data_IF_395872722283
#
_entry.id   IF_395872722283
#
_cell.length_a   1.000
_cell.length_b   1.000
_cell.length_c   1.000
_cell.angle_alpha   90.00
_cell.angle_beta   90.00
_cell.angle_gamma   90.00
#
_symmetry.space_group_name_H-M   'P 1'
#
loop_
_entity.id
_entity.type
_entity.pdbx_description
1 polymer ?
#
# COMPACT_ATOMS: atom_id res chain seq x y z
N UNK A 1 -45.25 27.78 -11.93
CA UNK A 1 -44.42 28.18 -10.46
C UNK A 1 -43.67 27.29 -9.49
N UNK A 2 -42.37 27.96 -9.83
CA UNK A 2 -40.83 27.37 -9.34
C UNK A 2 -40.71 27.66 -8.26
N UNK A 3 -41.03 26.93 -6.73
CA UNK A 3 -40.39 27.64 -5.69
C UNK A 3 -39.14 27.24 -6.09
N UNK A 4 -38.79 28.32 -5.75
CA UNK A 4 -36.78 28.71 -5.07
C UNK A 4 -37.00 28.22 -4.07
N UNK A 5 -36.35 26.69 -3.97
CA UNK A 5 -36.23 26.12 -2.41
C UNK A 5 -34.78 26.65 -1.96
N UNK A 6 -34.89 27.42 -1.01
CA UNK A 6 -33.66 27.86 -0.14
C UNK A 6 -32.82 27.10 -0.07
N UNK A 7 -31.92 27.14 -0.44
CA UNK A 7 -30.06 26.26 0.21
C UNK A 7 -30.77 25.77 1.41
N UNK A 8 -30.59 24.82 1.99
CA UNK A 8 -30.19 23.87 2.80
C UNK A 8 -29.25 23.89 3.67
N UNK A 9 -29.22 24.46 4.92
CA UNK A 9 -27.95 25.25 5.42
C UNK A 9 -26.73 23.92 6.36
N UNK A 10 -26.66 23.27 5.55
CA UNK A 10 -25.66 22.22 5.94
C UNK A 10 -24.50 22.40 7.01
N UNK A 11 -24.07 23.91 7.25
CA UNK A 11 -23.18 24.03 7.58
C UNK A 11 -23.21 24.35 9.40
N UNK A 12 -25.28 25.06 9.54
CA UNK A 12 -25.63 24.63 10.47
C UNK A 12 -26.20 23.53 11.19
N UNK A 13 -25.67 22.40 11.03
CA UNK A 13 -25.89 21.06 11.36
C UNK A 13 -24.93 20.78 12.56
N UNK A 14 -25.02 20.01 13.38
CA UNK A 14 -23.91 19.88 14.21
C UNK A 14 -22.41 18.90 13.43
N UNK A 15 -21.70 18.88 14.06
CA UNK A 15 -20.08 18.26 13.28
C UNK A 15 -20.73 16.89 12.91
N UNK A 16 -21.77 16.16 13.76
CA UNK A 16 -21.45 14.70 14.38
C UNK A 16 -22.70 14.22 13.01
N UNK A 17 -23.39 14.78 13.17
CA UNK A 17 -24.54 15.14 11.80
C UNK A 17 -23.63 15.04 10.42
N UNK A 18 -23.21 15.81 10.34
CA UNK A 18 -22.32 16.16 9.06
C UNK A 18 -21.67 15.36 8.75
N UNK A 19 -20.87 14.24 9.80
CA UNK A 19 -20.16 13.21 9.84
C UNK A 19 -21.03 11.78 9.28
N UNK A 20 -21.95 11.51 9.44
CA UNK A 20 -23.28 11.02 9.04
C UNK A 20 -23.41 10.99 7.74
N UNK A 21 -23.72 12.04 7.50
CA UNK A 21 -23.84 12.04 5.91
C UNK A 21 -22.82 11.97 5.16
N UNK A 22 -21.20 12.59 5.32
CA UNK A 22 -19.86 11.95 4.63
C UNK A 22 -20.38 10.69 5.09
N UNK A 23 -20.22 10.12 5.62
CA UNK A 23 -20.08 8.33 5.89
C UNK A 23 -21.16 7.58 4.88
N UNK A 24 -22.11 8.33 4.17
CA UNK A 24 -23.06 7.54 3.54
C UNK A 24 -22.57 8.07 2.22
N UNK A 25 -21.95 9.54 1.80
CA UNK A 25 -21.74 10.14 0.85
C UNK A 25 -20.37 9.11 0.23
N UNK A 26 -19.27 8.64 0.85
CA UNK A 26 -17.78 8.02 0.82
C UNK A 26 -17.28 6.68 0.61
N UNK A 27 -16.23 6.50 0.40
CA UNK A 27 -16.09 4.66 -0.04
C UNK A 27 -16.61 4.11 1.54
N UNK A 28 -17.07 3.18 1.32
CA UNK A 28 -17.44 1.92 2.48
C UNK A 28 -16.71 0.23 2.16
N UNK A 29 -15.98 0.12 0.34
CA UNK A 29 -15.35 -1.32 0.33
C UNK A 29 -14.10 -0.84 0.15
N UNK A 30 -13.11 -1.77 -0.28
CA UNK A 30 -12.10 -1.62 -0.51
C UNK A 30 -11.74 -1.13 -1.74
N UNK A 31 -11.24 0.01 -1.80
CA UNK A 31 -10.63 0.79 -2.91
C UNK A 31 -9.02 -0.01 -4.05
N UNK A 32 -9.64 -0.38 -5.15
CA UNK A 32 -9.17 -1.19 -5.66
C UNK A 32 -8.41 -0.26 -6.87
N UNK A 33 -6.87 -0.12 -7.33
CA UNK A 33 -6.51 0.29 -8.54
C UNK A 33 -7.22 0.18 -9.85
N UNK A 34 -7.26 -2.11 -9.66
CA UNK A 34 -7.76 -1.88 -11.07
C UNK A 34 -9.41 -1.71 -11.45
N UNK A 35 -9.84 -2.03 -10.45
CA UNK A 35 -11.27 -1.31 -10.99
C UNK A 35 -11.64 0.26 -11.27
N UNK A 36 -10.53 1.36 -10.37
CA UNK A 36 -10.72 2.55 -10.75
C UNK A 36 -9.51 2.74 -12.57
N UNK A 37 -8.91 1.98 -12.51
CA UNK A 37 -8.13 2.18 -14.55
C UNK A 37 -9.46 1.37 -15.14
N UNK A 38 -9.80 -0.08 -15.01
CA UNK A 38 -11.36 -0.31 -16.07
C UNK A 38 -12.28 0.55 -16.03
N UNK A 39 -12.97 0.89 -14.70
CA UNK A 39 -14.00 1.55 -14.45
C UNK A 39 -13.55 2.98 -14.01
N UNK A 40 -14.00 4.39 -14.87
CA UNK A 40 -14.06 5.46 -14.19
C UNK A 40 -14.51 5.55 -13.39
N UNK A 41 -15.38 4.81 -12.73
CA UNK A 41 -16.28 5.33 -11.63
C UNK A 41 -16.99 3.81 -11.34
N UNK A 42 -16.31 3.36 -10.90
CA UNK A 42 -16.87 1.56 -10.36
C UNK A 42 -17.66 2.51 -8.82
N UNK A 43 -18.56 1.04 -8.55
CA UNK A 43 -19.50 1.14 -7.64
C UNK A 43 -18.32 1.40 -6.09
N UNK A 44 -18.06 2.33 -5.14
CA UNK A 44 -17.75 2.03 -4.30
C UNK A 44 -17.78 1.93 -2.51
N UNK A 45 -19.59 1.80 -2.67
CA UNK A 45 -20.56 1.58 -1.53
C UNK A 45 -21.11 0.32 -1.76
N UNK A 46 -21.09 -0.15 -0.93
CA UNK A 46 -22.25 -1.63 -0.62
C UNK A 46 -23.26 -1.78 -1.51
N UNK A 47 -24.35 -0.63 -1.44
CA UNK A 47 -24.93 -0.14 -1.98
C UNK A 47 -25.47 -0.04 -3.25
N UNK A 48 -24.20 -0.05 -4.43
CA UNK A 48 -24.21 -0.02 -5.79
C UNK A 48 -23.74 1.54 -5.66
N UNK A 49 -24.57 2.41 -5.11
CA UNK A 49 -24.48 3.79 -5.09
C UNK A 49 -22.94 4.63 -5.62
N UNK A 50 -23.10 5.60 -6.44
CA UNK A 50 -22.04 6.18 -6.64
C UNK A 50 -21.70 7.15 -5.61
N UNK A 51 -19.99 7.69 -5.04
CA UNK A 51 -19.59 8.15 -4.28
C UNK A 51 -19.43 9.78 -4.38
N UNK A 52 -19.75 10.42 -3.80
CA UNK A 52 -19.97 12.06 -4.18
C UNK A 52 -18.35 12.89 -3.83
N UNK A 53 -17.64 12.42 -4.72
CA UNK A 53 -16.04 13.46 -4.65
C UNK A 53 -16.48 15.10 -4.36
N UNK A 54 -17.55 15.14 -5.43
CA UNK A 54 -17.63 16.93 -5.16
C UNK A 54 -17.57 17.41 -3.35
N UNK A 55 -17.69 16.66 -2.63
CA UNK A 55 -18.24 16.96 -1.38
C UNK A 55 -16.45 17.65 -1.00
N UNK A 56 -15.03 16.72 -1.32
CA UNK A 56 -14.00 17.48 -1.28
C UNK A 56 -13.50 18.42 -2.15
N UNK A 57 -14.91 19.09 -2.91
CA UNK A 57 -14.52 19.95 -3.33
C UNK A 57 -15.69 21.28 -2.85
N UNK A 58 -16.19 21.27 -2.31
CA UNK A 58 -17.42 22.50 -1.75
C UNK A 58 -16.96 23.41 -1.17
N UNK A 59 -16.02 23.31 -0.16
CA UNK A 59 -15.80 24.36 0.38
C UNK A 59 -14.60 24.05 1.77
N UNK A 60 -13.60 25.07 1.98
CA UNK A 60 -12.70 24.66 3.22
C UNK A 60 -13.17 24.00 4.29
N UNK A 61 -14.00 23.80 5.20
CA UNK A 61 -14.67 23.53 6.43
C UNK A 61 -14.85 21.96 5.62
N UNK A 62 -15.96 22.18 5.00
CA UNK A 62 -16.25 20.56 4.29
C UNK A 62 -15.19 19.76 4.13
N UNK A 63 -14.23 20.19 3.45
CA UNK A 63 -12.75 19.70 2.69
C UNK A 63 -12.07 18.76 4.01
N UNK A 64 -11.74 19.90 5.46
CA UNK A 64 -10.94 19.66 6.42
C UNK A 64 -11.62 18.35 7.11
N UNK A 65 -13.23 18.48 6.97
CA UNK A 65 -14.18 17.20 7.60
C UNK A 65 -13.56 16.13 6.93
N UNK A 66 -13.94 16.41 5.82
CA UNK A 66 -14.55 15.04 4.98
C UNK A 66 -13.05 14.38 4.34
N UNK A 67 -11.77 14.95 3.99
CA UNK A 67 -10.67 14.61 3.79
C UNK A 67 -10.62 13.24 4.33
N UNK A 68 -10.37 13.16 5.55
CA UNK A 68 -9.91 12.12 6.75
C UNK A 68 -11.10 11.17 6.70
N UNK A 69 -12.65 11.32 6.89
CA UNK A 69 -13.44 10.44 6.76
C UNK A 69 -13.45 9.65 5.29
N UNK A 70 -13.09 10.26 4.32
CA UNK A 70 -12.52 9.72 2.75
C UNK A 70 -11.73 8.54 2.89
N UNK A 71 -10.39 9.16 3.37
CA UNK A 71 -9.31 8.05 3.31
C UNK A 71 -9.46 7.30 4.62
N UNK A 72 -10.31 7.21 5.28
CA UNK A 72 -9.82 6.55 6.64
C UNK A 72 -11.43 5.76 6.86
N UNK A 73 -12.30 5.63 5.90
CA UNK A 73 -13.36 4.68 5.79
C UNK A 73 -13.59 3.12 5.45
N UNK A 74 -12.36 3.38 4.77
CA UNK A 74 -12.46 2.18 3.65
C UNK A 74 -10.55 1.49 3.31
N UNK A 75 -10.42 0.31 3.26
CA UNK A 75 -9.05 0.26 2.77
C UNK A 75 -8.73 0.72 1.20
N UNK A 76 -7.60 0.95 1.06
CA UNK A 76 -6.93 1.25 0.21
C UNK A 76 -5.32 0.55 -0.37
N UNK A 77 -5.82 0.41 -1.67
CA UNK A 77 -4.73 -0.18 -2.49
C UNK A 77 -3.27 0.45 -3.17
N UNK A 78 -2.22 0.30 -2.29
CA UNK A 78 -0.85 0.94 -3.00
C UNK A 78 -0.10 -0.13 -3.86
N UNK A 79 0.45 -0.07 -4.96
CA UNK A 79 1.04 -0.84 -5.92
C UNK A 79 2.46 -0.17 -6.22
N UNK A 80 3.89 -0.96 -5.99
CA UNK A 80 5.11 0.00 -5.61
C UNK A 80 5.57 -0.97 -6.71
N UNK A 81 6.33 -0.69 -7.87
CA UNK A 81 7.21 -1.34 -9.57
C UNK A 81 8.34 -0.69 -9.68
N UNK A 82 9.07 -1.34 -10.24
CA UNK A 82 10.13 -0.87 -10.77
C UNK A 82 10.13 0.47 -11.54
N UNK A 83 8.73 0.70 -11.93
CA UNK A 83 8.66 1.78 -12.92
C UNK A 83 7.96 3.20 -12.18
N UNK A 84 7.15 2.58 -11.14
CA UNK A 84 5.85 3.53 -10.24
C UNK A 84 5.65 3.38 -8.88
N UNK A 85 4.64 4.27 -8.41
CA UNK A 85 3.53 4.19 -7.54
C UNK A 85 2.38 4.19 -7.53
N UNK A 86 1.26 3.06 -8.13
CA UNK A 86 0.25 3.13 -8.45
C UNK A 86 -0.92 3.03 -7.18
N UNK A 87 -1.53 4.46 -7.34
CA UNK A 87 -2.72 4.84 -5.62
C UNK A 87 -3.61 5.44 -6.53
N UNK A 88 -4.88 4.64 -6.12
CA UNK A 88 -6.34 5.80 -6.34
C UNK A 88 -6.29 5.76 -7.93
N UNK A 89 -5.84 5.01 -8.55
CA UNK A 89 -6.17 4.77 -9.90
C UNK A 89 -5.41 5.69 -10.99
N UNK A 90 -4.29 6.46 -10.11
CA UNK A 90 -3.33 7.20 -10.61
C UNK A 90 -1.92 6.55 -10.77
N UNK A 91 -0.57 6.32 -12.07
CA UNK A 91 0.30 6.35 -11.79
C UNK A 91 1.09 7.50 -11.35
N UNK A 92 1.98 7.71 -10.24
CA UNK A 92 2.60 8.64 -9.72
C UNK A 92 4.27 8.31 -10.12
N UNK A 93 4.51 9.07 -11.52
CA UNK A 93 5.84 9.14 -11.67
C UNK A 93 6.89 9.39 -11.22
N UNK A 94 8.32 8.93 -11.82
CA UNK A 94 9.57 9.17 -10.20
C UNK A 94 9.59 10.71 -10.09
N UNK A 95 10.06 10.86 -8.58
CA UNK A 95 10.24 12.04 -8.59
C UNK A 95 9.34 13.00 -8.10
N UNK A 96 7.74 12.74 -8.33
CA UNK A 96 6.56 13.03 -7.91
C UNK A 96 6.14 13.04 -6.82
N UNK A 97 5.67 14.30 -6.11
CA UNK A 97 6.00 13.97 -3.94
C UNK A 97 4.37 12.73 -4.24
N UNK A 98 4.80 12.18 -3.03
CA UNK A 98 3.63 11.69 -2.52
C UNK A 98 2.26 12.41 -2.43
N UNK A 99 1.12 11.98 -2.97
CA UNK A 99 -0.23 12.63 -2.34
C UNK A 99 -0.61 12.78 -1.06
N UNK A 100 -0.67 14.15 -0.18
CA UNK A 100 -1.00 14.45 1.02
C UNK A 100 -1.63 13.21 1.41
N UNK A 101 -2.32 13.16 0.93
CA UNK A 101 -3.92 12.17 1.58
C UNK A 101 -3.67 11.03 1.33
N UNK A 102 -2.30 10.12 1.50
CA UNK A 102 -1.82 9.04 1.82
C UNK A 102 -1.37 9.03 3.17
N UNK A 103 -1.54 10.33 3.80
CA UNK A 103 -1.01 10.24 5.39
C UNK A 103 -2.60 9.71 6.29
N UNK A 104 -3.67 9.83 5.72
CA UNK A 104 -5.06 9.62 6.24
C UNK A 104 -5.45 8.27 5.94
N UNK A 105 -4.69 7.78 4.79
CA UNK A 105 -5.34 6.37 4.81
C UNK A 105 -4.91 5.37 6.10
N UNK A 106 -6.01 4.83 6.90
CA UNK A 106 -6.11 3.70 8.11
C UNK A 106 -5.50 2.58 8.20
N UNK A 107 -6.38 2.36 6.99
CA UNK A 107 -6.25 0.41 6.40
C UNK A 107 -5.30 0.61 5.03
N UNK A 108 -4.28 0.25 4.68
CA UNK A 108 -3.32 -0.31 3.97
C UNK A 108 -3.44 -1.75 2.93
N UNK A 109 -3.43 -1.66 1.99
CA UNK A 109 -3.11 -3.32 0.88
C UNK A 109 -1.93 -2.82 0.43
N UNK A 110 -1.02 -2.88 0.53
CA UNK A 110 0.53 -2.36 0.04
C UNK A 110 0.88 -4.09 -0.78
N UNK A 111 1.12 -3.68 -2.43
CA UNK A 111 1.10 -4.51 -3.24
C UNK A 111 2.64 -4.84 -3.60
N UNK A 112 3.76 -5.41 -3.23
CA UNK A 112 5.29 -4.81 -3.86
C UNK A 112 5.49 -6.88 -4.35
N UNK A 113 6.12 -6.46 -5.63
CA UNK A 113 6.77 -7.60 -6.66
C UNK A 113 8.12 -7.51 -6.17
N UNK A 114 8.53 -8.48 -5.63
CA UNK A 114 10.45 -8.76 -5.38
C UNK A 114 10.80 -8.49 -6.48
N UNK A 115 11.66 -7.36 -6.38
CA UNK A 115 12.71 -6.71 -7.35
C UNK A 115 14.44 -7.52 -6.91
N UNK A 116 15.05 -7.61 -8.34
CA UNK A 116 16.50 -8.08 -8.12
C UNK A 116 17.26 -7.18 -7.09
N UNK A 117 18.32 -7.58 -6.85
CA UNK A 117 19.72 -6.38 -5.45
C UNK A 117 20.15 -5.96 -7.07
N UNK A 118 20.99 -4.71 -6.90
CA UNK A 118 21.94 -4.29 -7.66
C UNK A 118 23.40 -5.41 -7.82
N UNK A 119 23.45 -6.26 -6.58
CA UNK A 119 24.30 -7.26 -5.92
C UNK A 119 24.17 -7.94 -7.29
N UNK A 120 22.95 -8.37 -8.33
CA UNK A 120 22.47 -9.73 -9.34
C UNK A 120 22.64 -9.01 -10.82
N UNK A 121 22.56 -7.56 -10.54
CA UNK A 121 22.80 -6.84 -11.82
C UNK A 121 24.50 -7.08 -12.23
N UNK A 122 25.09 -7.84 -11.72
CA UNK A 122 26.41 -8.15 -11.94
C UNK A 122 26.59 -9.21 -12.71
N UNK A 123 25.34 -10.45 -13.46
CA UNK A 123 25.32 -11.45 -13.66
C UNK A 123 24.95 -10.82 -14.92
N UNK A 124 25.96 -10.95 -16.14
CA UNK A 124 25.99 -10.85 -18.00
C UNK A 124 24.93 -10.98 -18.64
N UNK A 125 23.65 -11.64 -17.76
CA UNK A 125 22.40 -11.73 -18.08
C UNK A 125 21.11 -10.96 -17.86
N UNK A 126 21.63 -9.88 -17.10
CA UNK A 126 20.38 -8.65 -16.17
C UNK A 126 20.17 -7.72 -17.83
N UNK A 127 18.86 -8.02 -17.96
CA UNK A 127 18.22 -6.91 -18.87
C UNK A 127 17.85 -5.41 -18.26
N UNK A 128 17.55 -5.54 -16.75
CA UNK A 128 16.78 -4.34 -16.54
C UNK A 128 17.97 -3.04 -15.77
N UNK A 129 17.78 -2.11 -16.38
CA UNK A 129 18.21 -0.89 -15.94
C UNK A 129 18.35 -0.74 -14.38
N UNK A 130 19.97 -0.65 -14.04
CA UNK A 130 20.43 -0.30 -12.82
C UNK A 130 19.36 0.79 -11.97
N UNK A 131 18.87 1.79 -13.24
CA UNK A 131 18.00 2.57 -12.88
C UNK A 131 16.76 2.64 -12.67
N UNK A 132 15.92 1.34 -13.13
CA UNK A 132 14.46 0.45 -12.06
C UNK A 132 14.79 0.24 -11.01
N UNK A 133 15.74 -0.07 -10.72
CA UNK A 133 16.29 -0.75 -9.60
C UNK A 133 16.49 0.12 -8.25
N UNK A 134 16.91 1.21 -8.53
CA UNK A 134 17.45 2.09 -7.88
C UNK A 134 16.32 3.09 -7.72
N UNK A 135 15.44 3.04 -8.87
CA UNK A 135 13.96 4.13 -8.57
C UNK A 135 13.12 3.10 -7.91
N UNK A 136 13.03 1.96 -7.54
CA UNK A 136 12.38 1.16 -6.62
C UNK A 136 12.48 1.30 -5.05
N UNK A 137 13.46 1.22 -5.06
CA UNK A 137 13.96 1.50 -3.41
C UNK A 137 13.78 3.15 -3.30
N UNK A 138 13.69 3.75 -4.15
CA UNK A 138 13.87 5.69 -3.64
C UNK A 138 12.75 5.66 -3.65
N UNK A 139 11.18 4.96 -4.31
CA UNK A 139 9.66 5.15 -4.69
C UNK A 139 9.10 4.48 -3.16
N UNK A 140 10.00 3.27 -2.73
CA UNK A 140 9.36 2.40 -1.63
C UNK A 140 9.89 2.99 -0.28
N UNK A 141 11.33 3.64 -0.45
CA UNK A 141 11.43 4.38 0.78
C UNK A 141 10.64 5.64 1.04
N UNK A 142 9.97 6.46 -0.16
CA UNK A 142 8.98 7.83 -0.32
C UNK A 142 8.13 7.78 0.32
N UNK A 143 7.52 6.25 -0.07
CA UNK A 143 6.50 5.62 0.71
C UNK A 143 5.96 5.18 1.95
N UNK A 144 7.13 4.37 2.41
CA UNK A 144 7.36 3.72 3.95
C UNK A 144 7.72 5.35 4.60
N UNK A 145 8.40 6.44 4.32
CA UNK A 145 8.46 7.64 4.78
C UNK A 145 6.89 8.10 4.91
N UNK A 146 6.73 8.41 4.28
CA UNK A 146 4.96 9.12 3.88
C UNK A 146 4.12 8.60 4.72
N UNK A 147 4.18 7.21 4.97
CA UNK A 147 3.27 6.46 5.70
C UNK A 147 3.64 5.99 7.39
N UNK A 148 4.86 6.52 7.62
CA UNK A 148 5.55 5.96 8.71
C UNK A 148 5.50 7.65 9.74
N UNK A 149 5.30 8.77 9.17
CA UNK A 149 5.53 10.21 9.48
C UNK A 149 4.87 10.15 10.95
N UNK A 150 5.39 10.54 12.10
CA UNK A 150 4.70 10.47 13.16
C UNK A 150 4.04 11.23 13.66
N UNK A 151 3.37 12.83 12.85
CA UNK A 151 3.14 13.83 13.12
C UNK A 151 1.74 14.34 12.07
N UNK A 152 1.62 13.21 11.42
CA UNK A 152 0.51 13.11 10.61
C UNK A 152 -0.29 11.71 9.98
N UNK A 153 0.49 10.62 10.39
CA UNK A 153 -0.08 9.43 9.73
C UNK A 153 -1.63 8.82 10.83
N UNK A 154 -2.42 8.21 9.93
CA UNK A 154 -3.36 7.66 10.62
C UNK A 154 -3.59 6.15 10.29
N UNK A 155 -2.07 5.53 9.89
CA UNK A 155 -2.06 4.00 9.26
C UNK A 155 -2.48 3.20 10.54
N UNK A 156 -3.43 2.31 10.84
CA UNK A 156 -3.38 1.45 12.00
C UNK A 156 -3.61 -0.34 11.52
N UNK A 157 -3.62 -0.21 10.25
CA UNK A 157 -3.94 -1.54 9.52
C UNK A 157 -2.79 -1.92 8.52
N UNK A 158 -1.60 -2.49 8.16
CA UNK A 158 -0.96 -2.86 7.13
C UNK A 158 -1.35 -4.37 6.38
N UNK A 159 -1.98 -4.59 5.15
CA UNK A 159 -1.85 -5.56 4.63
C UNK A 159 -0.62 -5.56 3.40
N UNK A 160 0.56 -7.02 4.26
CA UNK A 160 1.94 -6.70 2.67
C UNK A 160 1.19 -7.98 1.54
N UNK A 161 1.03 -7.62 0.81
CA UNK A 161 1.15 -8.85 -0.58
C UNK A 161 2.17 -8.58 -1.31
N UNK A 162 3.23 -9.47 -1.03
CA UNK A 162 4.27 -9.83 -1.92
C UNK A 162 4.14 -11.17 -2.71
N UNK A 163 4.25 -10.62 -4.29
CA UNK A 163 4.08 -11.43 -5.24
C UNK A 163 5.79 -11.55 -5.48
N UNK A 164 5.57 -13.08 -5.88
CA UNK A 164 6.76 -14.10 -5.92
C UNK A 164 6.85 -14.97 -6.87
N UNK A 165 7.92 -14.67 -7.80
CA UNK A 165 8.15 -15.53 -9.54
C UNK A 165 9.14 -16.58 -8.34
N UNK A 166 8.52 -17.77 -8.09
CA UNK A 166 9.23 -18.64 -7.54
C UNK A 166 10.42 -19.28 -8.66
N UNK A 167 10.49 -19.27 -9.89
CA UNK A 167 11.88 -19.72 -10.72
C UNK A 167 12.72 -18.46 -10.53
N UNK A 168 12.33 -17.40 -10.54
CA UNK A 168 13.36 -16.08 -10.43
C UNK A 168 13.73 -16.13 -9.17
N UNK A 169 13.16 -16.56 -8.27
CA UNK A 169 13.70 -16.13 -6.83
C UNK A 169 14.61 -17.81 -6.67
N UNK A 170 14.62 -18.93 -7.19
CA UNK A 170 15.75 -19.47 -6.85
C UNK A 170 17.26 -19.72 -7.72
N UNK A 171 16.30 -18.44 -8.77
CA UNK A 171 17.54 -17.98 -9.41
C UNK A 171 18.47 -17.04 -8.70
N UNK A 172 17.81 -16.39 -8.06
CA UNK A 172 18.81 -15.22 -7.11
C UNK A 172 19.11 -15.52 -6.41
N UNK A 173 18.14 -16.49 -5.27
CA UNK A 173 18.47 -17.22 -3.98
C UNK A 173 18.54 -18.14 -3.56
N UNK A 174 20.11 -19.05 -4.13
CA UNK A 174 20.53 -20.11 -3.86
C UNK A 174 20.64 -20.67 -2.47
N UNK A 175 20.80 -20.01 -1.85
CA UNK A 175 21.32 -19.87 -0.37
C UNK A 175 20.75 -18.66 0.68
N UNK A 176 19.83 -19.15 1.76
CA UNK A 176 19.21 -18.53 2.83
C UNK A 176 20.04 -17.17 2.95
N UNK A 177 21.34 -16.59 2.87
CA UNK A 177 21.72 -15.54 2.96
C UNK A 177 21.79 -14.43 2.17
N UNK A 178 21.53 -15.16 0.53
CA UNK A 178 21.34 -14.69 -0.36
C UNK A 178 19.64 -14.15 -0.45
N UNK A 179 18.60 -15.03 -0.03
CA UNK A 179 17.09 -14.66 0.12
C UNK A 179 17.11 -13.59 1.12
N UNK A 180 17.99 -13.54 2.34
CA UNK A 180 17.70 -12.40 3.41
C UNK A 180 18.12 -10.79 2.85
N UNK A 181 19.53 -11.06 1.80
CA UNK A 181 19.54 -9.66 1.59
C UNK A 181 18.71 -9.31 0.38
N UNK A 182 17.84 -10.21 -0.48
CA UNK A 182 16.90 -10.12 -1.48
C UNK A 182 15.55 -9.37 -0.82
N UNK A 183 15.02 -10.41 0.40
CA UNK A 183 14.54 -9.85 1.32
C UNK A 183 14.77 -8.11 1.73
N UNK A 184 15.58 -8.04 2.68
CA UNK A 184 16.05 -6.77 3.25
C UNK A 184 15.88 -5.99 2.21
N UNK A 185 16.40 -6.11 1.15
CA UNK A 185 16.22 -5.01 -0.45
C UNK A 185 14.65 -4.07 -0.25
N UNK A 186 14.13 -5.55 -0.56
CA UNK A 186 12.80 -5.10 -1.23
C UNK A 186 11.66 -5.09 -0.07
N UNK A 187 11.87 -4.77 1.38
CA UNK A 187 11.23 -4.80 2.64
C UNK A 187 11.80 -3.86 3.79
N UNK A 188 12.80 -3.69 3.89
CA UNK A 188 13.36 -3.05 5.42
C UNK A 188 13.19 -1.51 4.57
N UNK A 189 13.01 -0.75 3.59
CA UNK A 189 12.22 0.67 3.43
C UNK A 189 10.79 0.58 4.56
N UNK A 190 10.08 -0.52 4.38
CA UNK A 190 9.15 -0.49 5.31
C UNK A 190 9.20 -0.84 6.93
N UNK A 191 9.72 -1.92 6.44
CA UNK A 191 10.38 -2.44 7.96
C UNK A 191 10.57 -1.37 8.96
N UNK A 192 12.05 -0.40 8.24
CA UNK A 192 12.42 0.42 9.21
C UNK A 192 11.81 1.92 9.40
N UNK A 193 10.86 2.50 8.37
CA UNK A 193 10.24 3.62 8.71
C UNK A 193 8.69 3.93 9.13
N UNK A 194 7.86 2.29 9.34
CA UNK A 194 6.64 2.34 9.38
C UNK A 194 6.66 1.17 10.80
N UNK A 195 6.68 1.89 11.95
CA UNK A 195 6.58 1.47 12.85
C UNK A 195 5.12 1.58 14.03
N UNK A 196 4.71 1.27 15.10
CA UNK A 196 3.55 1.32 15.75
C UNK A 196 2.71 0.84 15.54
N UNK A 197 2.29 0.14 14.32
CA UNK A 197 0.68 0.30 13.68
C UNK A 197 0.16 -1.28 14.45
N UNK A 198 -1.03 -0.74 14.17
CA UNK A 198 -1.88 -1.82 15.26
C UNK A 198 -1.84 -3.31 14.93
N UNK A 199 -2.13 -3.24 13.67
CA UNK A 199 -2.05 -4.53 12.82
C UNK A 199 -1.36 -4.10 11.52
N UNK A 200 -0.58 -5.22 11.28
CA UNK A 200 0.36 -6.21 10.14
C UNK A 200 0.23 -7.25 10.18
N UNK A 201 -0.20 -7.83 8.90
CA UNK A 201 -0.43 -9.00 8.24
C UNK A 201 0.01 -8.91 6.76
N UNK A 202 0.90 -10.04 6.28
CA UNK A 202 1.22 -10.43 4.79
C UNK A 202 0.61 -11.58 4.69
N UNK A 203 1.13 -11.66 2.89
CA UNK A 203 0.13 -12.53 1.99
C UNK A 203 1.60 -13.22 0.86
N UNK A 204 2.02 -14.28 0.97
CA UNK A 204 2.82 -14.47 -0.01
C UNK A 204 1.90 -14.88 -1.47
N UNK A 205 2.28 -13.96 -2.56
CA UNK A 205 1.37 -14.87 -3.79
C UNK A 205 2.54 -15.41 -4.93
N UNK A 206 2.14 -16.59 -4.54
CA UNK A 206 3.81 -17.61 -5.02
C UNK A 206 2.94 -17.96 -6.90
N UNK A 207 4.10 -17.49 -7.71
CA UNK A 207 4.02 -17.83 -9.27
C UNK A 207 4.74 -19.16 -9.10
N UNK A 208 4.32 -20.33 -9.42
CA UNK A 208 4.95 -21.53 -9.48
C UNK A 208 5.32 -22.36 -10.88
N UNK A 209 4.39 -21.91 -12.10
CA UNK A 209 4.05 -21.97 -13.67
C UNK A 209 4.26 -22.94 -13.66
N UNK A 210 3.34 -24.23 -12.88
CA UNK A 210 3.34 -25.60 -12.54
C UNK A 210 4.39 -26.95 -12.46
N UNK A 211 5.95 -25.89 -11.73
CA UNK A 211 6.66 -26.48 -12.02
C UNK A 211 6.47 -27.14 -10.16
N UNK A 212 6.92 -29.16 -10.50
CA UNK A 212 6.36 -29.97 -9.71
C UNK A 212 7.59 -31.30 -8.90
N UNK A 213 8.87 -30.93 -9.34
CA UNK A 213 10.00 -31.25 -9.39
C UNK A 213 10.12 -31.75 -7.81
N UNK A 214 10.62 -32.68 -7.43
CA UNK A 214 10.75 -33.04 -5.85
C UNK A 214 11.61 -32.06 -5.32
N UNK A 215 12.78 -31.43 -6.35
CA UNK A 215 14.07 -31.42 -5.71
C UNK A 215 13.99 -29.89 -5.78
N UNK A 216 13.14 -29.22 -6.36
CA UNK A 216 12.47 -27.64 -6.47
C UNK A 216 11.65 -27.54 -5.16
N UNK A 217 10.49 -28.19 -5.13
CA UNK A 217 10.06 -27.99 -3.71
C UNK A 217 10.32 -28.12 -2.72
N UNK A 218 11.83 -28.96 -2.35
CA UNK A 218 12.71 -29.38 -0.84
C UNK A 218 13.61 -27.96 -1.03
N UNK A 219 13.90 -27.26 -2.38
CA UNK A 219 14.53 -26.24 -2.16
C UNK A 219 13.94 -24.92 -1.60
N UNK A 220 12.62 -24.48 -2.63
CA UNK A 220 11.89 -23.67 -2.14
C UNK A 220 11.36 -23.84 -0.76
N UNK A 221 10.85 -25.03 -0.51
CA UNK A 221 10.36 -25.35 1.30
C UNK A 221 11.42 -24.69 2.18
N UNK A 222 12.70 -24.82 2.10
CA UNK A 222 13.81 -24.15 2.66
C UNK A 222 13.68 -22.62 2.98
N UNK A 223 13.35 -21.99 2.10
CA UNK A 223 13.87 -20.78 1.02
C UNK A 223 12.86 -20.34 1.96
N UNK A 224 11.19 -20.76 1.64
CA UNK A 224 10.07 -20.36 2.33
C UNK A 224 10.06 -20.27 3.48
N UNK A 225 10.66 -20.84 4.68
CA UNK A 225 10.48 -20.99 5.74
C UNK A 225 11.29 -19.79 6.46
N UNK A 226 12.36 -19.81 5.59
CA UNK A 226 13.40 -18.67 5.86
C UNK A 226 12.60 -17.11 5.39
N UNK A 227 11.78 -16.89 4.62
CA UNK A 227 10.84 -15.92 4.00
C UNK A 227 9.78 -15.63 5.09
N UNK A 228 9.80 -16.75 5.09
CA UNK A 228 7.91 -16.35 6.54
C UNK A 228 9.09 -16.06 8.13
N UNK A 229 9.74 -16.69 8.37
CA UNK A 229 10.41 -16.14 9.65
C UNK A 229 11.09 -14.36 9.62
N UNK A 230 11.61 -14.30 8.47
CA UNK A 230 11.72 -12.99 8.27
C UNK A 230 10.72 -11.91 7.94
N UNK A 231 9.40 -12.47 7.54
CA UNK A 231 8.12 -11.48 7.59
C UNK A 231 7.53 -11.25 9.04
N UNK A 232 7.47 -12.52 10.05
CA UNK A 232 7.26 -12.40 11.56
C UNK A 232 7.94 -11.40 12.06
N UNK A 233 9.13 -11.53 12.13
CA UNK A 233 10.16 -10.55 12.96
C UNK A 233 9.59 -9.35 12.53
N UNK A 234 9.54 -8.98 11.08
CA UNK A 234 8.95 -7.28 10.52
C UNK A 234 8.11 -7.06 11.11
N UNK A 235 7.51 -8.21 11.33
CA UNK A 235 5.66 -7.94 11.81
C UNK A 235 6.14 -7.26 13.48
N UNK A 236 6.32 -7.97 13.91
CA UNK A 236 6.99 -8.11 15.26
C UNK A 236 7.74 -6.61 15.40
N UNK A 237 8.65 -6.17 14.96
CA UNK A 237 9.27 -4.73 14.81
C UNK A 237 8.24 -3.74 14.37
N UNK A 238 7.24 -4.08 13.80
CA UNK A 238 6.66 -3.04 13.33
C UNK A 238 5.22 -2.57 13.88
N UNK A 239 4.76 -3.44 14.94
CA UNK A 239 3.53 -3.74 15.37
C UNK A 239 4.20 -3.14 17.76
N UNK A 240 5.38 -3.19 17.70
CA UNK A 240 6.25 -2.93 19.16
C UNK A 240 5.99 -1.33 19.34
N UNK A 241 5.35 -0.55 19.73
CA UNK A 241 5.97 0.71 20.05
C UNK A 241 7.18 0.52 20.47
N UNK A 242 8.35 0.75 19.99
CA UNK A 242 9.67 1.28 20.75
C UNK A 242 10.04 2.86 21.03
N UNK A 243 8.59 3.40 21.25
CA UNK A 243 9.41 4.96 22.22
C UNK A 243 8.81 4.41 23.61
N UNK A 244 8.60 3.47 23.96
CA UNK A 244 9.43 3.27 25.22
C UNK A 244 10.93 2.60 25.85
N UNK A 245 11.55 3.95 25.36
CA UNK A 245 12.44 4.01 26.12
C UNK A 245 13.76 5.40 25.51
N UNK A 246 13.42 6.35 26.77
CA UNK A 246 14.08 7.80 27.23
C UNK A 246 13.05 8.31 27.51
#
# INVERSE_FOLDING_TARGET
MRQSMSPFPFLSLPPEVRLQVYHYLIPNIPVRNFSLIRNKRPPLRRDGQPCCPALLRANHAIHTEAIREWYSAAAYEVIVDAKYILFCGKILAPYVPLPSTIRYVTTMHLCIALQRTPLHLLRPEATAPLEHLLGFQDRLVTLAKGIGDPVGRRLRTLLVEIEVDVPLLLSLSKTPAELLELLRWNLDPVRQNVRSVEVVNWEVKEQSYGIQSQEFLAAYGELRTVMHRFLENMREEMVSDKDNLV
#
